data_IF_947137002175
#
_entry.id   IF_947137002175
#
_cell.length_a   1.000
_cell.length_b   1.000
_cell.length_c   1.000
_cell.angle_alpha   90.00
_cell.angle_beta   90.00
_cell.angle_gamma   90.00
#
_symmetry.space_group_name_H-M   'P 1'
#
loop_
_entity.id
_entity.type
_entity.pdbx_description
1 polymer ?
#
# COMPACT_ATOMS: atom_id res chain seq x y z
N UNK A 1 -51.67 34.90 -13.42
CA UNK A 1 -51.18 36.02 -12.56
C UNK A 1 -49.99 35.35 -12.15
N UNK A 2 -49.38 36.57 -11.90
CA UNK A 2 -47.86 36.57 -11.55
C UNK A 2 -47.12 36.06 -10.75
N UNK A 3 -45.89 35.18 -10.67
CA UNK A 3 -44.61 35.29 -10.20
C UNK A 3 -44.21 35.62 -8.76
N UNK A 4 -44.23 34.72 -7.70
CA UNK A 4 -43.57 35.10 -6.91
C UNK A 4 -41.91 35.16 -6.85
N UNK A 5 -41.06 36.94 -6.68
CA UNK A 5 -40.02 36.68 -6.98
C UNK A 5 -39.53 36.29 -5.35
N UNK A 6 -38.61 35.49 -5.65
CA UNK A 6 -37.42 35.52 -4.97
C UNK A 6 -36.65 36.48 -4.72
N UNK A 7 -36.98 37.41 -3.50
CA UNK A 7 -35.47 38.75 -3.91
C UNK A 7 -34.25 38.11 -3.23
N UNK A 8 -33.26 38.30 -3.74
CA UNK A 8 -31.72 37.97 -3.64
C UNK A 8 -32.14 38.66 -1.96
N UNK A 9 -31.53 38.35 -1.15
CA UNK A 9 -31.32 38.67 0.25
C UNK A 9 -29.93 39.15 0.32
N UNK A 10 -29.49 40.49 0.73
CA UNK A 10 -28.67 41.04 0.97
C UNK A 10 -27.23 40.38 1.70
N UNK A 11 -25.96 39.88 1.75
CA UNK A 11 -25.46 39.36 2.83
C UNK A 11 -25.51 40.63 3.92
N UNK A 12 -25.54 39.96 5.06
CA UNK A 12 -25.32 41.37 6.24
C UNK A 12 -23.71 41.56 6.42
N UNK A 13 -23.55 42.55 6.58
CA UNK A 13 -22.11 43.21 7.13
C UNK A 13 -21.47 42.49 7.75
N UNK A 14 -20.36 41.66 7.80
CA UNK A 14 -19.34 41.30 8.78
C UNK A 14 -18.80 39.41 8.61
N UNK A 15 -19.40 38.97 7.24
CA UNK A 15 -19.42 37.97 6.87
C UNK A 15 -18.55 37.65 5.57
N UNK A 16 -17.49 38.92 5.57
CA UNK A 16 -17.28 39.30 4.81
C UNK A 16 -16.38 37.29 3.48
N UNK A 17 -16.36 36.95 3.92
CA UNK A 17 -15.43 35.76 3.17
C UNK A 17 -15.82 34.27 3.04
N UNK A 18 -17.07 34.28 3.70
CA UNK A 18 -17.86 32.82 3.25
C UNK A 18 -18.82 33.10 1.93
N UNK A 19 -18.76 33.24 2.15
CA UNK A 19 -20.42 33.26 0.87
C UNK A 19 -19.87 33.90 -0.76
N UNK A 20 -18.55 34.52 -0.90
CA UNK A 20 -18.01 34.63 -2.10
C UNK A 20 -18.60 33.33 -2.85
N UNK A 21 -19.36 33.42 -4.07
CA UNK A 21 -19.45 32.57 -4.95
C UNK A 21 -18.32 33.00 -5.85
N UNK A 22 -17.42 31.69 -5.73
CA UNK A 22 -15.93 31.66 -6.12
C UNK A 22 -16.72 31.35 -8.15
N UNK A 23 -17.01 32.12 -8.66
CA UNK A 23 -17.16 32.14 -9.80
C UNK A 23 -16.12 31.44 -10.79
N UNK A 24 -15.34 30.75 -10.75
CA UNK A 24 -14.50 29.84 -11.12
C UNK A 24 -15.14 28.71 -12.13
N UNK A 25 -14.42 29.08 -13.34
CA UNK A 25 -14.95 27.80 -14.28
C UNK A 25 -14.74 26.73 -14.25
N UNK A 26 -15.53 25.68 -13.57
CA UNK A 26 -15.67 24.36 -13.19
C UNK A 26 -14.20 23.91 -13.37
N UNK A 27 -13.22 23.77 -14.12
CA UNK A 27 -12.07 23.51 -14.10
C UNK A 27 -10.95 24.17 -13.28
N UNK A 28 -11.27 25.38 -12.95
CA UNK A 28 -10.23 26.01 -11.90
C UNK A 28 -10.48 25.81 -10.38
N UNK A 29 -12.01 25.17 -10.15
CA UNK A 29 -12.35 24.93 -8.73
C UNK A 29 -12.02 23.40 -8.75
N UNK A 30 -11.87 22.75 -9.56
CA UNK A 30 -11.45 21.15 -9.91
C UNK A 30 -9.40 21.23 -9.10
N UNK A 31 -9.22 21.58 -9.99
CA UNK A 31 -7.41 22.47 -9.57
C UNK A 31 -7.33 22.61 -8.55
N UNK A 32 -7.64 23.65 -7.69
CA UNK A 32 -7.87 24.04 -6.24
C UNK A 32 -8.30 22.91 -5.39
N UNK A 33 -9.36 22.10 -6.19
CA UNK A 33 -10.14 21.09 -4.76
C UNK A 33 -8.95 20.04 -4.71
N UNK A 34 -8.44 19.24 -5.94
CA UNK A 34 -7.05 18.37 -6.06
C UNK A 34 -6.37 19.10 -5.37
N UNK A 35 -5.73 20.52 -5.36
CA UNK A 35 -4.57 20.87 -4.55
C UNK A 35 -4.78 20.44 -2.88
N UNK A 36 -5.79 20.64 -2.93
CA UNK A 36 -6.30 20.68 -1.31
C UNK A 36 -6.23 18.80 -0.77
N UNK A 37 -6.83 18.04 -1.78
CA UNK A 37 -6.75 16.63 -1.40
C UNK A 37 -5.37 15.89 -1.45
N UNK A 38 -4.26 16.44 -2.40
CA UNK A 38 -3.43 16.40 -3.00
C UNK A 38 -2.29 16.29 -1.20
N UNK A 39 -2.47 18.19 -0.79
CA UNK A 39 -2.10 18.52 0.64
C UNK A 39 -2.43 17.41 1.80
N UNK A 40 -3.50 17.32 1.87
CA UNK A 40 -4.30 16.61 2.81
C UNK A 40 -3.40 14.84 2.59
N UNK A 41 -3.42 14.31 1.75
CA UNK A 41 -3.20 13.16 1.23
C UNK A 41 -1.23 13.28 2.12
N UNK A 42 -0.84 14.06 1.45
CA UNK A 42 0.81 14.31 1.69
C UNK A 42 0.99 14.34 3.66
N UNK A 43 0.19 15.35 4.20
CA UNK A 43 0.11 15.18 5.52
C UNK A 43 -0.49 14.05 6.02
N UNK A 44 -1.45 13.37 5.73
CA UNK A 44 -2.17 12.72 6.36
C UNK A 44 -1.06 11.30 6.65
N UNK A 45 0.00 11.28 5.65
CA UNK A 45 1.00 9.67 5.29
C UNK A 45 2.02 10.39 6.39
N UNK A 46 2.32 11.84 6.28
CA UNK A 46 3.76 11.71 6.94
C UNK A 46 3.36 11.53 8.45
N UNK A 47 2.31 12.01 8.82
CA UNK A 47 1.64 11.65 10.21
C UNK A 47 1.28 10.29 10.65
N UNK A 48 1.50 9.24 9.84
CA UNK A 48 1.22 7.85 10.36
C UNK A 48 3.06 7.29 10.26
N UNK A 49 3.76 7.48 9.56
CA UNK A 49 4.91 7.33 9.63
C UNK A 49 5.44 8.25 11.21
N UNK A 50 5.10 9.17 11.39
CA UNK A 50 5.55 9.94 13.25
C UNK A 50 4.99 9.30 14.35
N UNK A 51 3.18 8.88 13.61
CA UNK A 51 2.53 8.31 15.08
C UNK A 51 3.22 6.93 15.17
N UNK A 52 3.98 6.12 14.27
CA UNK A 52 4.36 4.88 14.19
C UNK A 52 6.00 4.51 14.60
N UNK A 53 6.51 5.95 14.77
CA UNK A 53 7.49 5.94 15.19
C UNK A 53 8.07 6.34 16.94
N UNK A 54 6.24 7.21 17.07
CA UNK A 54 6.23 7.19 18.58
C UNK A 54 6.35 6.63 19.54
N UNK A 55 6.41 6.48 21.22
CA UNK A 55 6.79 6.01 21.81
C UNK A 55 5.75 4.84 22.42
N UNK A 56 4.48 5.47 22.02
CA UNK A 56 2.96 4.77 22.25
C UNK A 56 2.20 4.51 21.06
N UNK A 57 2.26 3.99 19.94
CA UNK A 57 1.56 4.22 18.92
C UNK A 57 0.04 3.56 18.83
N UNK A 58 0.16 2.48 20.11
CA UNK A 58 -1.34 1.74 19.90
C UNK A 58 -2.01 2.31 20.98
N UNK A 59 -2.19 3.35 21.75
CA UNK A 59 -3.20 4.85 22.59
C UNK A 59 -3.03 5.84 21.35
N UNK A 60 -2.56 6.15 20.39
CA UNK A 60 -2.54 7.05 20.09
C UNK A 60 -3.06 7.32 18.53
N UNK A 61 -4.72 8.36 18.72
CA UNK A 61 -5.67 8.70 18.03
C UNK A 61 -4.60 9.72 16.66
N UNK A 62 -3.57 10.01 16.85
CA UNK A 62 -3.15 11.28 16.01
C UNK A 62 -2.92 10.73 14.35
N UNK A 63 -2.94 9.78 13.69
CA UNK A 63 -3.30 9.97 12.33
C UNK A 63 -5.00 10.51 11.95
N UNK A 64 -5.99 9.71 13.27
CA UNK A 64 -7.78 9.84 13.10
C UNK A 64 -8.14 10.99 12.19
N UNK A 65 -7.84 12.32 12.74
CA UNK A 65 -8.38 12.92 12.40
C UNK A 65 -8.15 13.75 11.06
N UNK A 66 -7.35 13.59 10.51
CA UNK A 66 -6.53 13.84 9.54
C UNK A 66 -6.72 12.95 8.27
N UNK A 67 -6.67 11.91 8.24
CA UNK A 67 -6.87 10.60 8.10
C UNK A 67 -8.66 10.58 7.60
N UNK A 68 -9.60 10.96 8.29
CA UNK A 68 -10.88 10.87 7.93
C UNK A 68 -11.04 11.47 7.23
N UNK A 69 -10.37 13.23 7.95
CA UNK A 69 -10.83 14.26 6.74
C UNK A 69 -10.14 14.65 5.30
N UNK A 70 -8.87 13.62 4.98
CA UNK A 70 -8.62 12.97 3.90
C UNK A 70 -9.61 12.27 3.03
N UNK A 71 -10.50 11.26 3.56
CA UNK A 71 -11.47 10.18 3.30
C UNK A 71 -13.19 10.95 2.71
N UNK A 72 -13.25 12.04 3.96
CA UNK A 72 -14.29 12.68 3.56
C UNK A 72 -14.45 13.41 2.12
N UNK A 73 -13.48 14.42 2.01
CA UNK A 73 -12.71 15.11 0.89
C UNK A 73 -12.55 14.37 -0.17
N UNK A 74 -12.20 13.09 -0.50
CA UNK A 74 -12.33 12.08 -1.63
C UNK A 74 -14.04 11.92 -1.75
N UNK A 75 -14.57 11.60 -1.05
CA UNK A 75 -15.91 11.36 -1.32
C UNK A 75 -16.96 12.49 -1.93
N UNK A 76 -16.29 13.22 -1.12
CA UNK A 76 -16.78 15.01 -1.75
C UNK A 76 -16.60 14.96 -2.84
N UNK A 77 -15.10 15.24 -3.88
CA UNK A 77 -14.56 15.14 -4.72
C UNK A 77 -15.29 14.31 -5.76
N UNK A 78 -15.61 13.23 -5.62
CA UNK A 78 -16.45 11.72 -6.40
C UNK A 78 -17.48 12.34 -6.93
N UNK A 79 -18.32 13.25 -5.73
CA UNK A 79 -19.81 13.20 -5.83
C UNK A 79 -20.00 14.79 -7.02
N UNK A 80 -18.71 15.83 -6.70
CA UNK A 80 -18.96 16.97 -7.20
C UNK A 80 -18.19 16.96 -8.30
N UNK A 81 -16.99 16.04 -8.98
CA UNK A 81 -16.17 16.11 -10.21
C UNK A 81 -16.64 15.29 -11.26
N UNK A 82 -17.82 14.54 -10.99
CA UNK A 82 -18.35 13.35 -11.97
C UNK A 82 -17.60 12.18 -12.09
N UNK A 83 -16.45 11.66 -10.82
CA UNK A 83 -15.47 11.07 -11.27
C UNK A 83 -14.17 11.62 -12.34
N UNK A 84 -13.83 12.55 -12.09
CA UNK A 84 -12.87 13.00 -12.98
C UNK A 84 -11.23 12.32 -11.83
N UNK A 85 -10.55 12.35 -13.05
CA UNK A 85 -9.46 11.25 -12.79
C UNK A 85 -8.34 12.34 -12.13
N UNK A 86 -7.98 11.60 -10.78
CA UNK A 86 -6.63 12.34 -10.13
C UNK A 86 -5.36 12.16 -11.20
N UNK A 87 -4.50 13.37 -11.01
CA UNK A 87 -2.68 13.26 -12.01
C UNK A 87 -1.96 12.09 -11.19
N UNK A 88 -1.54 12.25 -11.92
CA UNK A 88 -0.01 10.45 -11.97
C UNK A 88 0.14 10.66 -9.92
N UNK A 89 0.67 11.89 -9.76
CA UNK A 89 1.44 12.36 -8.29
C UNK A 89 0.08 12.30 -7.63
N UNK A 90 -0.80 12.83 -7.43
CA UNK A 90 -1.54 12.83 -6.23
C UNK A 90 -2.36 11.22 -6.28
N UNK A 91 -2.88 10.64 -7.25
CA UNK A 91 -3.12 8.93 -7.76
C UNK A 91 -2.47 8.43 -6.70
N UNK A 92 -0.51 8.78 -7.39
CA UNK A 92 0.24 8.36 -6.57
C UNK A 92 0.24 8.15 -4.70
N UNK A 93 0.19 9.13 -4.64
CA UNK A 93 0.17 10.13 -3.12
C UNK A 93 -0.50 9.09 -2.26
N UNK A 94 -1.97 9.11 -3.08
CA UNK A 94 -3.40 8.52 -2.19
C UNK A 94 -2.99 6.79 -2.13
N UNK A 95 -2.76 5.61 -3.66
CA UNK A 95 -1.91 5.07 -3.05
C UNK A 95 -1.36 4.42 -2.15
N UNK A 96 -0.53 5.49 -1.82
CA UNK A 96 0.80 5.08 -0.51
C UNK A 96 0.05 5.76 0.53
N UNK A 97 -0.49 6.66 0.97
CA UNK A 97 -1.67 6.56 2.12
C UNK A 97 -2.91 5.61 2.30
N UNK A 98 -3.05 5.09 1.55
CA UNK A 98 -3.88 3.76 1.35
C UNK A 98 -3.03 2.67 2.05
N UNK A 99 -1.72 2.27 1.25
CA UNK A 99 -1.21 1.16 1.58
C UNK A 99 -0.50 1.61 3.13
N UNK A 100 -0.01 2.59 3.12
CA UNK A 100 -0.02 3.00 4.78
C UNK A 100 -0.61 2.47 5.62
N UNK A 101 -1.44 3.11 5.11
CA UNK A 101 -3.06 2.81 6.46
C UNK A 101 -3.38 1.27 6.55
N UNK A 102 -3.35 0.91 5.52
CA UNK A 102 -3.62 -0.56 5.65
C UNK A 102 -2.53 -1.19 6.28
N UNK A 103 -1.05 -0.97 5.96
CA UNK A 103 -0.31 -1.81 6.82
C UNK A 103 0.05 -1.77 8.25
N UNK A 104 0.18 -0.69 8.30
CA UNK A 104 0.17 0.28 9.61
C UNK A 104 -0.81 -0.19 10.82
N UNK A 105 -2.32 -0.23 10.52
CA UNK A 105 -3.12 -0.72 10.82
C UNK A 105 -3.83 -2.43 11.26
N UNK A 106 -3.24 -2.98 10.40
CA UNK A 106 -3.76 -4.31 10.17
C UNK A 106 -3.52 -4.83 11.18
N UNK A 107 -2.70 -4.56 12.14
CA UNK A 107 -2.95 -5.69 13.46
C UNK A 107 -3.95 -4.90 14.57
N UNK A 108 -4.12 -3.79 14.33
CA UNK A 108 -4.89 -2.56 15.58
C UNK A 108 -6.11 -2.55 14.56
N UNK A 109 -7.34 -2.46 15.86
CA UNK A 109 -8.51 -3.36 15.59
C UNK A 109 -9.38 -2.13 16.11
N UNK A 110 -9.15 -1.37 17.07
CA UNK A 110 -10.22 -0.41 17.32
C UNK A 110 -10.68 0.31 16.24
N UNK A 111 -9.62 0.63 15.23
CA UNK A 111 -10.20 1.06 13.81
C UNK A 111 -9.25 0.38 12.92
N UNK A 112 -9.70 -0.66 11.85
CA UNK A 112 -9.59 -0.97 10.53
C UNK A 112 -9.92 -0.14 9.58
N UNK A 113 -8.81 0.65 9.11
CA UNK A 113 -9.54 1.06 7.89
C UNK A 113 -9.96 0.31 6.71
N UNK A 114 -10.47 -0.83 6.37
CA UNK A 114 -10.94 -2.13 5.81
C UNK A 114 -12.14 -2.18 6.15
N UNK A 115 -12.81 -2.70 5.18
CA UNK A 115 -14.24 -3.56 5.31
C UNK A 115 -13.64 -4.65 5.17
N UNK A 116 -15.01 -5.58 5.57
CA UNK A 116 -14.83 -7.18 5.19
C UNK A 116 -15.38 -7.48 3.63
N UNK A 117 -15.81 -6.79 2.99
CA UNK A 117 -16.22 -6.96 1.63
C UNK A 117 -14.82 -6.33 0.74
N UNK A 118 -14.39 -5.11 1.17
CA UNK A 118 -12.75 -5.09 0.94
C UNK A 118 -12.02 -5.96 0.85
N UNK A 119 -11.69 -6.81 2.32
CA UNK A 119 -10.74 -7.80 2.32
C UNK A 119 -11.11 -8.86 1.26
N UNK A 120 -12.63 -9.36 1.27
CA UNK A 120 -12.99 -10.33 0.51
C UNK A 120 -12.71 -10.18 -1.03
N UNK A 121 -12.88 -8.71 -1.55
CA UNK A 121 -12.39 -8.58 -2.88
C UNK A 121 -10.95 -8.83 -3.22
N UNK A 122 -9.98 -8.07 -1.74
CA UNK A 122 -8.66 -8.61 -2.53
C UNK A 122 -8.30 -10.05 -2.46
N UNK A 123 -9.12 -10.76 -1.61
CA UNK A 123 -8.84 -12.46 -1.75
C UNK A 123 -9.46 -13.39 -3.06
N UNK A 124 -10.57 -12.59 -3.36
CA UNK A 124 -10.96 -12.97 -5.18
C UNK A 124 -9.62 -12.68 -5.51
N UNK A 125 -9.06 -11.52 -6.08
CA UNK A 125 -8.24 -10.53 -6.63
C UNK A 125 -6.93 -11.43 -6.32
N UNK A 126 -6.04 -11.79 -5.49
CA UNK A 126 -5.20 -13.12 -5.47
C UNK A 126 -5.77 -14.60 -5.54
N UNK A 127 -7.00 -14.82 -5.89
CA UNK A 127 -7.38 -16.27 -6.05
C UNK A 127 -7.14 -16.28 -7.89
N UNK A 128 -7.74 -15.37 -8.43
CA UNK A 128 -7.71 -14.53 -9.69
C UNK A 128 -6.34 -14.55 -10.03
N UNK A 129 -4.98 -13.63 -9.81
CA UNK A 129 -4.06 -13.80 -10.08
C UNK A 129 -3.58 -15.34 -10.43
N UNK A 130 -3.62 -16.04 -8.90
CA UNK A 130 -3.11 -17.70 -8.72
C UNK A 130 -3.25 -18.43 -10.09
N UNK A 131 -4.75 -18.26 -10.28
CA UNK A 131 -5.36 -19.28 -10.90
C UNK A 131 -4.92 -18.87 -13.05
N UNK A 132 -5.14 -17.33 -12.92
CA UNK A 132 -4.63 -16.48 -13.96
C UNK A 132 -2.88 -16.50 -14.56
N UNK A 133 -2.32 -16.91 -13.46
CA UNK A 133 -0.85 -17.43 -13.32
C UNK A 133 -0.29 -19.13 -13.89
N UNK A 134 -0.86 -19.92 -12.87
CA UNK A 134 -0.90 -21.03 -13.24
C UNK A 134 -1.55 -21.40 -14.93
N UNK A 135 -2.70 -20.68 -15.45
CA UNK A 135 -3.38 -21.15 -16.61
C UNK A 135 -2.42 -20.26 -17.61
N UNK A 136 -2.08 -19.29 -17.32
CA UNK A 136 -1.63 -18.12 -18.82
C UNK A 136 -0.48 -17.87 -18.94
N UNK A 137 0.31 -19.14 -18.33
CA UNK A 137 1.87 -18.39 -18.04
C UNK A 137 2.78 -19.40 -17.78
N UNK A 138 4.19 -19.51 -18.81
CA UNK A 138 4.67 -20.53 -18.99
C UNK A 138 5.94 -21.22 -17.36
N UNK A 139 5.58 -19.99 -16.52
CA UNK A 139 6.65 -19.93 -15.33
C UNK A 139 5.83 -21.14 -14.61
N UNK A 140 7.16 -21.93 -14.35
CA UNK A 140 7.04 -23.25 -13.54
C UNK A 140 6.12 -22.41 -11.96
N UNK A 141 5.66 -23.63 -11.14
CA UNK A 141 5.13 -23.28 -9.90
C UNK A 141 6.42 -23.19 -8.39
N UNK A 142 6.06 -22.19 -7.79
CA UNK A 142 7.09 -21.83 -6.95
C UNK A 142 7.15 -23.29 -6.08
N UNK A 143 6.10 -23.76 -5.64
CA UNK A 143 6.16 -25.70 -5.47
C UNK A 143 5.51 -26.35 -6.31
N UNK A 144 6.55 -27.41 -6.40
CA UNK A 144 6.30 -28.26 -7.26
C UNK A 144 5.93 -29.46 -6.64
N UNK A 145 6.29 -30.14 -5.46
CA UNK A 145 6.01 -31.00 -4.42
C UNK A 145 5.13 -30.32 -3.33
N UNK A 146 3.84 -30.89 -3.38
CA UNK A 146 3.22 -30.34 -2.02
C UNK A 146 4.11 -30.43 -0.40
N UNK A 147 4.22 -29.31 -0.16
CA UNK A 147 4.54 -29.05 1.75
C UNK A 147 4.29 -30.19 2.50
N UNK A 148 3.39 -31.07 2.15
CA UNK A 148 2.84 -32.10 3.04
C UNK A 148 3.14 -33.27 3.07
N UNK A 149 4.23 -33.99 2.58
CA UNK A 149 4.68 -34.87 2.17
C UNK A 149 4.46 -35.87 4.06
N UNK A 150 4.28 -34.97 4.95
CA UNK A 150 4.51 -35.48 6.34
C UNK A 150 3.84 -34.94 7.54
N UNK A 151 2.69 -35.15 6.80
CA UNK A 151 1.39 -34.26 7.96
C UNK A 151 1.51 -33.13 8.80
N UNK A 152 2.54 -32.10 7.94
CA UNK A 152 3.36 -30.60 8.96
C UNK A 152 1.74 -30.05 8.89
N UNK A 153 1.10 -29.65 7.95
CA UNK A 153 -0.06 -29.35 8.01
C UNK A 153 -1.23 -29.36 7.40
N UNK A 154 -2.40 -28.52 8.30
CA UNK A 154 -2.48 -26.94 8.76
C UNK A 154 -2.46 -27.69 10.40
N UNK A 155 -1.68 -26.29 10.94
CA UNK A 155 -0.82 -26.83 12.82
C UNK A 155 -2.58 -26.69 13.46
N UNK A 156 -2.11 -26.86 14.32
CA UNK A 156 -2.92 -26.85 15.57
C UNK A 156 -3.79 -25.36 15.97
N UNK A 157 -4.84 -25.50 16.34
CA UNK A 157 -5.30 -24.33 16.57
C UNK A 157 -4.52 -23.70 17.79
N UNK A 158 -4.11 -24.54 18.60
CA UNK A 158 -2.93 -23.96 19.79
C UNK A 158 -2.19 -23.44 19.47
N UNK A 159 -1.13 -24.19 18.32
CA UNK A 159 -0.04 -23.43 17.84
C UNK A 159 -0.46 -22.83 16.80
N UNK A 160 -1.41 -22.57 16.24
CA UNK A 160 -1.64 -21.23 15.31
C UNK A 160 -1.82 -19.71 16.46
N UNK A 161 -2.55 -20.24 18.02
CA UNK A 161 -2.57 -19.30 18.81
C UNK A 161 -1.21 -18.62 19.55
N UNK A 162 -0.51 -19.66 19.59
CA UNK A 162 0.80 -19.41 20.02
C UNK A 162 1.39 -18.55 19.37
N UNK A 163 1.61 -18.93 17.53
CA UNK A 163 2.63 -18.41 16.82
C UNK A 163 2.58 -16.90 16.78
N UNK A 164 0.63 -16.57 16.98
CA UNK A 164 0.18 -15.67 16.85
C UNK A 164 0.78 -14.40 18.30
N UNK A 165 0.25 -15.04 19.15
CA UNK A 165 0.86 -14.25 20.21
C UNK A 165 2.35 -14.16 20.68
N UNK A 166 3.10 -14.93 19.87
CA UNK A 166 4.43 -15.05 19.96
C UNK A 166 4.63 -13.75 18.88
N UNK A 167 4.53 -13.34 18.02
CA UNK A 167 4.64 -12.10 17.15
C UNK A 167 3.95 -10.93 17.79
N UNK A 168 2.69 -10.96 18.68
CA UNK A 168 2.21 -9.99 19.22
C UNK A 168 2.98 -9.28 20.03
N UNK A 169 3.89 -10.68 21.02
CA UNK A 169 4.86 -10.34 21.77
C UNK A 169 5.82 -9.43 21.41
N UNK A 170 6.68 -10.13 20.18
CA UNK A 170 8.02 -9.73 19.52
C UNK A 170 7.86 -8.21 19.16
N UNK A 171 6.28 -7.90 18.95
CA UNK A 171 6.48 -6.57 18.05
C UNK A 171 5.72 -5.04 19.43
N UNK A 172 5.92 -5.94 20.88
CA UNK A 172 6.01 -5.20 21.82
C UNK A 172 4.24 -4.66 21.93
N UNK A 173 3.55 -5.33 21.20
CA UNK A 173 1.80 -5.02 21.06
C UNK A 173 1.63 -5.00 23.01
N UNK A 174 0.81 -4.31 23.18
CA UNK A 174 0.09 -3.89 24.51
C UNK A 174 -1.19 -5.35 24.78
N UNK A 175 -1.28 -5.81 25.85
CA UNK A 175 -2.33 -6.93 25.96
C UNK A 175 -3.94 -6.98 25.20
N UNK A 176 -4.28 -5.89 25.51
CA UNK A 176 -5.57 -5.10 25.13
C UNK A 176 -5.66 -4.47 23.67
N UNK A 177 -4.43 -4.90 23.07
CA UNK A 177 -4.41 -4.65 21.26
C UNK A 177 -4.20 -5.58 20.26
N UNK A 178 -4.17 -6.78 21.41
CA UNK A 178 -4.04 -8.22 20.29
C UNK A 178 -4.88 -8.93 20.26
N UNK A 179 -6.12 -7.97 20.03
CA UNK A 179 -7.72 -8.57 19.59
C UNK A 179 -7.29 -10.09 17.83
N UNK A 180 -6.33 -9.13 16.99
CA UNK A 180 -6.02 -9.67 16.00
C UNK A 180 -5.63 -11.39 16.36
N UNK A 181 -4.96 -12.20 17.27
CA UNK A 181 -4.52 -13.07 18.22
C UNK A 181 -5.93 -13.94 17.70
N UNK A 182 -7.38 -13.74 18.04
CA UNK A 182 -8.43 -14.35 18.19
C UNK A 182 -9.07 -13.80 16.60
N UNK A 183 -8.95 -12.95 16.18
CA UNK A 183 -9.91 -12.33 15.52
C UNK A 183 -9.05 -12.37 13.79
N UNK A 184 -8.67 -13.54 13.47
CA UNK A 184 -8.10 -13.70 11.89
C UNK A 184 -8.90 -13.59 10.88
N UNK A 185 -10.77 -13.42 10.99
CA UNK A 185 -11.20 -13.37 9.89
C UNK A 185 -11.09 -11.92 9.50
N UNK A 186 -11.49 -10.99 10.02
CA UNK A 186 -11.09 -9.66 10.00
C UNK A 186 -10.27 -8.75 9.93
N UNK A 187 -8.86 -10.07 10.22
CA UNK A 187 -7.19 -8.93 10.03
C UNK A 187 -6.51 -9.35 8.87
N UNK A 188 -6.35 -8.13 8.23
CA UNK A 188 -5.83 -8.15 7.02
C UNK A 188 -4.46 -9.29 6.88
N UNK A 189 -3.82 -10.31 5.98
CA UNK A 189 -2.76 -10.73 5.80
C UNK A 189 -2.36 -10.27 5.01
N UNK A 190 -0.68 -10.41 5.20
CA UNK A 190 0.40 -9.91 4.18
C UNK A 190 0.00 -10.06 2.92
N UNK A 191 -0.37 -11.86 2.79
CA UNK A 191 -1.03 -12.15 1.24
C UNK A 191 -1.89 -11.36 0.87
N UNK A 192 -3.24 -10.73 1.50
CA UNK A 192 -4.06 -9.83 0.70
C UNK A 192 -3.33 -8.29 0.58
N UNK A 193 -2.31 -7.98 1.44
CA UNK A 193 -1.95 -6.39 0.92
C UNK A 193 -0.66 -7.05 -0.06
N UNK A 194 -0.48 -7.79 -0.39
CA UNK A 194 0.53 -7.53 -1.61
C UNK A 194 0.52 -7.44 -2.99
N UNK A 195 -0.79 -7.41 -3.14
CA UNK A 195 -1.25 -6.79 -5.03
C UNK A 195 -0.97 -5.37 -4.43
N UNK A 196 -1.52 -4.81 -3.32
CA UNK A 196 -1.91 -3.67 -3.25
C UNK A 196 0.08 -2.52 -2.89
N UNK A 197 0.89 -3.69 -2.28
CA UNK A 197 2.40 -3.35 -2.40
C UNK A 197 2.89 -3.19 -3.91
N UNK A 198 2.54 -4.00 -4.84
CA UNK A 198 2.84 -4.48 -6.23
C UNK A 198 2.17 -3.11 -7.13
N UNK A 199 0.79 -2.56 -6.88
CA UNK A 199 0.48 -1.64 -7.85
C UNK A 199 0.65 -0.30 -7.23
N UNK A 200 1.02 -0.01 -5.83
CA UNK A 200 1.55 1.48 -5.62
C UNK A 200 2.94 1.10 -5.83
N UNK A 201 3.66 0.21 -6.17
CA UNK A 201 5.37 0.16 -6.73
C UNK A 201 5.22 0.57 -8.04
N UNK A 202 4.24 -0.05 -8.45
CA UNK A 202 3.93 0.10 -10.43
C UNK A 202 3.64 1.69 -10.51
N UNK A 203 2.87 2.46 -9.64
CA UNK A 203 2.07 3.28 -9.85
C UNK A 203 3.55 3.96 -9.97
N UNK A 204 4.59 3.90 -9.35
CA UNK A 204 5.98 4.91 -8.23
C UNK A 204 6.58 4.62 -9.63
N UNK A 205 6.28 3.61 -10.76
CA UNK A 205 7.35 3.28 -11.71
C UNK A 205 6.88 4.03 -12.89
N UNK A 206 5.80 4.42 -13.01
CA UNK A 206 4.95 5.24 -14.41
C UNK A 206 5.14 6.79 -13.68
N UNK A 207 6.16 6.78 -12.67
CA UNK A 207 5.94 8.35 -12.33
C UNK A 207 7.04 9.08 -13.27
N UNK A 208 7.02 9.72 -14.01
CA UNK A 208 8.11 10.40 -14.96
C UNK A 208 9.79 10.89 -14.57
N UNK A 209 10.07 10.49 -13.27
CA UNK A 209 10.81 10.69 -12.37
C UNK A 209 12.21 9.53 -12.28
N UNK A 210 12.51 9.22 -13.42
CA UNK A 210 13.32 7.70 -13.28
C UNK A 210 13.67 6.94 -12.12
N UNK A 211 12.63 7.05 -11.21
CA UNK A 211 12.36 5.63 -10.45
C UNK A 211 12.04 4.36 -11.08
N UNK A 212 13.11 3.28 -10.67
CA UNK A 212 13.14 2.23 -11.55
C UNK A 212 13.32 0.98 -10.13
N UNK A 213 12.68 -0.35 -10.22
CA UNK A 213 13.25 -1.02 -9.28
C UNK A 213 14.56 -1.37 -9.30
N UNK A 214 15.23 -1.30 -8.41
CA UNK A 214 16.07 -1.76 -7.91
C UNK A 214 16.54 -3.01 -7.20
N UNK A 215 17.41 -3.91 -7.14
CA UNK A 215 17.93 -4.88 -6.60
C UNK A 215 17.45 -5.10 -4.75
N UNK A 216 17.81 -4.07 -4.03
CA UNK A 216 16.90 -3.60 -3.37
C UNK A 216 15.56 -3.54 -3.08
N UNK A 217 14.89 -3.45 -4.17
CA UNK A 217 13.23 -3.06 -4.18
C UNK A 217 13.29 -4.50 -3.84
N UNK A 218 13.66 -5.55 -5.29
CA UNK A 218 13.38 -6.91 -5.49
C UNK A 218 13.72 -7.80 -3.88
N UNK A 219 14.28 -7.58 -3.46
CA UNK A 219 14.59 -8.34 -1.79
C UNK A 219 13.87 -7.52 -0.70
N UNK A 220 13.41 -6.71 -1.25
CA UNK A 220 11.73 -6.28 0.15
C UNK A 220 10.71 -6.45 -0.63
N UNK A 221 10.53 -7.13 -1.82
CA UNK A 221 9.21 -7.47 -2.71
C UNK A 221 9.25 -8.94 -2.34
N UNK A 222 10.75 -9.51 -2.25
CA UNK A 222 10.58 -11.17 -2.52
C UNK A 222 10.21 -11.43 -0.85
N UNK A 223 11.05 -10.48 0.20
CA UNK A 223 10.78 -10.35 1.68
C UNK A 223 9.42 -10.73 2.29
N UNK A 224 9.22 -9.37 1.75
CA UNK A 224 7.19 -9.46 1.28
C UNK A 224 6.41 -10.63 1.68
N UNK A 225 6.91 -11.79 0.34
CA UNK A 225 6.36 -13.04 -0.31
C UNK A 225 6.71 -14.14 0.59
N UNK A 226 8.01 -14.16 1.37
CA UNK A 226 8.42 -14.49 2.12
C UNK A 226 7.57 -14.94 3.29
N UNK A 227 7.36 -13.60 4.28
CA UNK A 227 6.55 -13.25 5.39
C UNK A 227 5.29 -13.48 4.89
N UNK A 228 4.82 -13.06 4.28
CA UNK A 228 3.39 -13.95 3.32
C UNK A 228 3.05 -15.14 3.58
N UNK A 229 4.39 -16.01 3.48
CA UNK A 229 3.73 -17.81 3.46
C UNK A 229 3.81 -17.79 4.92
N UNK A 230 4.69 -16.87 5.57
CA UNK A 230 5.35 -17.70 7.35
C UNK A 230 3.94 -16.92 7.92
N UNK A 231 3.37 -16.11 7.24
CA UNK A 231 2.10 -15.58 8.05
C UNK A 231 0.99 -16.65 7.56
N UNK A 232 0.75 -16.72 6.94
CA UNK A 232 -0.25 -17.65 6.06
C UNK A 232 -0.28 -19.33 6.80
N UNK A 233 0.49 -20.04 6.59
CA UNK A 233 0.95 -21.39 6.85
C UNK A 233 1.42 -21.69 8.36
N UNK A 234 2.21 -20.41 9.16
CA UNK A 234 2.31 -20.65 10.38
C UNK A 234 1.37 -19.96 11.50
N UNK A 235 0.69 -19.17 10.84
CA UNK A 235 -0.26 -18.00 11.85
C UNK A 235 -2.01 -18.34 11.38
N UNK A 236 -2.25 -18.32 9.76
CA UNK A 236 -3.51 -18.60 9.26
C UNK A 236 -4.04 -20.05 9.29
N UNK A 237 -3.24 -21.18 8.97
CA UNK A 237 -3.34 -22.39 9.46
C UNK A 237 -3.71 -22.88 7.51
N UNK A 238 -3.07 -22.04 6.57
CA UNK A 238 -2.87 -22.57 5.19
C UNK A 238 -2.37 -23.97 5.15
N UNK A 239 -2.61 -24.84 4.30
CA UNK A 239 -2.51 -26.36 3.67
C UNK A 239 -2.45 -26.03 2.48
N UNK A 240 -1.49 -26.93 1.66
CA UNK A 240 -1.57 -27.32 -0.21
C UNK A 240 -0.73 -26.30 0.04
N UNK A 241 -0.04 -26.81 -1.62
CA UNK A 241 0.47 -25.54 -2.31
C UNK A 241 0.28 -24.11 -2.75
N UNK A 242 -1.06 -24.21 -3.19
CA UNK A 242 -1.85 -22.96 -3.22
C UNK A 242 -1.69 -21.97 -2.95
N UNK A 243 -1.26 -21.72 -1.69
CA UNK A 243 -1.34 -20.56 -1.00
C UNK A 243 -0.03 -20.12 -1.34
N UNK A 244 1.33 -21.06 -1.57
CA UNK A 244 2.12 -20.51 -1.85
C UNK A 244 2.66 -20.72 -2.93
N UNK A 245 2.40 -20.98 -3.89
CA UNK A 245 2.29 -20.47 -5.55
C UNK A 245 1.86 -19.56 -5.68
N UNK A 246 0.51 -18.81 -5.32
CA UNK A 246 -0.26 -17.56 -5.37
C UNK A 246 0.26 -16.87 -4.57
N UNK A 247 1.24 -16.86 -3.49
CA UNK A 247 2.03 -15.74 -2.74
C UNK A 247 3.05 -15.24 -3.93
N UNK A 248 4.04 -16.17 -4.74
CA UNK A 248 4.60 -16.49 -5.35
C UNK A 248 4.89 -15.95 -6.87
N UNK A 249 3.38 -15.91 -7.44
CA UNK A 249 3.22 -15.63 -8.72
C UNK A 249 3.26 -14.07 -9.28
N UNK A 250 4.43 -13.67 -8.70
CA UNK A 250 4.33 -12.30 -9.31
C UNK A 250 5.79 -12.70 -10.51
N UNK A 251 6.06 -11.84 -11.24
CA UNK A 251 6.85 -11.86 -12.40
C UNK A 251 6.39 -11.46 -13.80
N UNK A 252 7.37 -12.26 -14.96
CA UNK A 252 6.70 -11.07 -15.97
C UNK A 252 6.07 -12.27 -16.85
N UNK A 253 4.32 -11.78 -17.04
CA UNK A 253 3.25 -12.74 -17.65
C UNK A 253 4.05 -12.75 -19.15
N UNK A 254 4.13 -11.94 -19.54
CA UNK A 254 4.64 -11.91 -21.14
C UNK A 254 3.76 -10.38 -21.41
N UNK A 255 3.29 -10.64 -23.33
CA UNK A 255 3.35 -9.36 -23.80
C UNK A 255 1.73 -9.60 -24.00
N UNK A 256 1.57 -10.93 -24.23
CA UNK A 256 -0.31 -11.21 -24.09
C UNK A 256 -1.08 -10.71 -23.69
N UNK A 257 -1.92 -9.69 -24.18
CA UNK A 257 -3.05 -9.21 -23.11
C UNK A 257 -4.11 -10.14 -23.37
N UNK A 258 -4.79 -10.42 -22.39
CA UNK A 258 -6.41 -10.98 -22.18
C UNK A 258 -7.37 -9.96 -21.35
N UNK A 259 -8.47 -10.58 -22.37
CA UNK A 259 -10.04 -9.65 -21.73
C UNK A 259 -10.54 -9.82 -20.34
N UNK A 260 -9.65 -10.93 -19.72
CA UNK A 260 -9.87 -11.14 -18.43
C UNK A 260 -9.23 -10.87 -17.45
N UNK A 261 -8.33 -10.78 -17.76
CA UNK A 261 -6.93 -10.16 -16.87
C UNK A 261 -6.99 -9.71 -15.77
N UNK A 262 -6.54 -10.42 -14.69
CA UNK A 262 -6.52 -9.19 -13.37
C UNK A 262 -5.64 -8.01 -13.27
N UNK A 263 -6.46 -7.08 -12.67
CA UNK A 263 -5.77 -5.56 -12.42
C UNK A 263 -3.91 -5.23 -11.94
N UNK A 264 -4.04 -6.26 -11.51
CA UNK A 264 -2.72 -6.51 -11.05
C UNK A 264 -1.55 -6.66 -12.05
N UNK A 265 -1.82 -7.50 -13.16
CA UNK A 265 -0.97 -8.37 -14.03
C UNK A 265 -0.48 -7.12 -14.42
N UNK A 266 -1.02 -5.65 -15.03
CA UNK A 266 -0.30 -4.88 -15.75
C UNK A 266 0.66 -4.16 -14.94
N UNK A 267 0.74 -4.18 -13.19
CA UNK A 267 1.86 -3.64 -12.15
C UNK A 267 3.04 -4.67 -12.61
N UNK A 268 2.86 -6.24 -12.77
CA UNK A 268 3.37 -7.12 -13.05
C UNK A 268 4.59 -6.59 -14.27
N UNK A 269 3.58 -6.96 -15.22
CA UNK A 269 4.52 -6.24 -16.29
C UNK A 269 5.67 -4.81 -16.06
N UNK A 270 4.75 -3.81 -15.45
CA UNK A 270 6.19 -2.60 -15.45
C UNK A 270 6.85 -2.70 -14.04
N UNK A 271 6.59 -3.91 -13.23
CA UNK A 271 8.20 -4.21 -12.48
C UNK A 271 8.86 -5.35 -12.78
N UNK A 272 8.30 -6.56 -13.27
CA UNK A 272 9.24 -7.66 -13.18
C UNK A 272 9.63 -7.80 -14.41
N UNK A 273 9.10 -7.23 -15.66
CA UNK A 273 9.37 -7.52 -17.15
C UNK A 273 10.83 -7.10 -17.30
N UNK A 274 11.52 -7.70 -18.03
CA UNK A 274 13.00 -6.93 -18.57
C UNK A 274 12.65 -5.72 -19.23
N UNK A 275 13.52 -4.48 -19.13
CA UNK A 275 13.20 -3.38 -19.63
C UNK A 275 13.49 -3.34 -21.42
N UNK A 276 14.27 -4.54 -21.51
CA UNK A 276 15.13 -4.43 -23.39
C UNK A 276 14.06 -5.89 -24.00
N UNK A 277 13.74 -6.71 -23.13
CA UNK A 277 12.55 -7.38 -23.61
C UNK A 277 11.47 -8.00 -22.43
N UNK A 278 10.06 -7.51 -22.96
CA UNK A 278 9.09 -7.58 -22.44
C UNK A 278 8.61 -9.13 -22.48
N UNK A 279 8.75 -9.96 -22.55
CA UNK A 279 8.91 -11.53 -22.75
C UNK A 279 9.43 -12.16 -22.21
N UNK A 280 10.49 -11.69 -21.26
CA UNK A 280 11.24 -11.91 -20.31
C UNK A 280 11.42 -11.60 -19.01
N UNK A 281 12.07 -12.26 -17.94
CA UNK A 281 11.57 -11.59 -16.84
C UNK A 281 12.60 -11.55 -16.43
N UNK A 282 12.85 -10.15 -15.43
CA UNK A 282 14.02 -9.83 -15.15
C UNK A 282 15.19 -10.55 -14.21
N UNK A 283 16.25 -10.92 -14.93
CA UNK A 283 17.31 -12.05 -14.36
C UNK A 283 17.37 -11.46 -12.62
N UNK A 284 17.46 -10.51 -12.33
CA UNK A 284 17.65 -10.16 -10.86
C UNK A 284 16.82 -10.51 -10.20
N UNK A 285 15.47 -10.39 -10.77
CA UNK A 285 13.87 -10.97 -9.66
C UNK A 285 13.94 -12.29 -9.84
N UNK A 286 14.58 -13.05 -10.99
CA UNK A 286 14.29 -14.62 -11.11
C UNK A 286 15.16 -15.02 -10.01
N UNK A 287 16.26 -14.98 -9.88
CA UNK A 287 17.65 -14.62 -9.08
C UNK A 287 17.08 -14.35 -7.41
N UNK A 288 16.57 -13.48 -7.19
CA UNK A 288 16.06 -13.33 -6.10
C UNK A 288 14.63 -13.69 -5.44
N UNK A 289 13.65 -14.12 -6.39
CA UNK A 289 12.49 -14.79 -6.06
C UNK A 289 12.98 -16.25 -5.76
N UNK A 290 13.73 -16.52 -6.50
CA UNK A 290 14.14 -18.22 -6.46
C UNK A 290 14.65 -18.42 -5.01
N UNK A 291 16.15 -17.97 -4.47
CA UNK A 291 16.38 -17.52 -3.10
C UNK A 291 15.48 -17.55 -2.29
N UNK A 292 14.74 -16.51 -2.28
CA UNK A 292 13.80 -16.69 -1.17
C UNK A 292 12.79 -17.95 -1.02
N UNK A 293 12.33 -17.94 -2.19
CA UNK A 293 11.93 -19.40 -2.29
C UNK A 293 12.60 -20.78 -1.73
N UNK A 294 13.80 -20.88 -1.74
CA UNK A 294 14.69 -22.01 -1.57
C UNK A 294 14.60 -21.83 0.22
N UNK A 295 14.64 -20.46 0.87
CA UNK A 295 14.46 -20.28 2.08
C UNK A 295 13.60 -20.76 2.51
N UNK A 296 12.94 -21.16 1.99
CA UNK A 296 11.47 -21.37 2.74
C UNK A 296 11.08 -22.61 2.55
N UNK A 297 12.36 -23.72 1.66
CA UNK A 297 11.72 -25.42 1.58
C UNK A 297 13.08 -25.88 2.29
N UNK A 298 12.65 -27.54 2.69
CA UNK A 298 13.74 -27.89 3.39
C UNK A 298 14.97 -28.21 2.35
N UNK A 299 15.93 -27.47 3.65
CA UNK A 299 17.28 -27.97 2.76
C UNK A 299 18.26 -29.55 2.74
N UNK A 300 17.42 -30.54 3.06
CA UNK A 300 17.82 -31.83 3.60
C UNK A 300 16.42 -32.36 3.50
N UNK A 301 16.33 -33.57 3.07
CA UNK A 301 15.56 -35.00 3.20
C UNK A 301 15.02 -34.88 4.75
N UNK A 302 15.70 -34.74 5.89
CA UNK A 302 15.20 -34.91 7.37
C UNK A 302 14.93 -33.73 7.78
N UNK A 303 14.85 -32.65 7.11
CA UNK A 303 14.17 -31.60 7.43
C UNK A 303 12.94 -31.14 7.46
N UNK A 304 11.85 -31.14 8.21
CA UNK A 304 10.15 -30.99 7.78
C UNK A 304 9.95 -29.69 7.14
N UNK A 305 8.85 -29.63 6.88
CA UNK A 305 8.63 -28.40 5.65
C UNK A 305 7.88 -26.99 7.08
N UNK A 306 7.89 -27.42 7.96
CA UNK A 306 7.49 -26.74 9.38
C UNK A 306 8.94 -26.06 9.55
N UNK A 307 9.81 -27.11 9.82
CA UNK A 307 11.19 -27.00 10.58
C UNK A 307 11.63 -25.70 9.55
N UNK A 308 11.70 -25.79 8.45
CA UNK A 308 12.31 -24.69 6.98
C UNK A 308 11.09 -23.76 7.15
N UNK A 309 9.69 -23.29 7.53
CA UNK A 309 9.36 -22.49 7.52
C UNK A 309 9.78 -21.92 9.11
N UNK A 310 10.02 -22.52 10.31
CA UNK A 310 10.51 -21.72 11.21
C UNK A 310 11.89 -21.58 11.48
N UNK A 311 12.82 -21.98 10.83
CA UNK A 311 14.04 -21.41 10.36
C UNK A 311 14.11 -20.36 9.69
N UNK A 312 13.32 -19.93 8.82
CA UNK A 312 13.25 -18.96 7.51
C UNK A 312 12.60 -17.66 8.89
N UNK A 313 11.14 -18.22 9.61
CA UNK A 313 11.01 -17.03 10.52
C UNK A 313 12.26 -16.51 11.26
N UNK A 314 13.30 -17.47 12.22
CA UNK A 314 14.15 -17.06 13.18
C UNK A 314 15.22 -16.27 11.72
N UNK A 315 15.46 -16.43 10.78
CA UNK A 315 16.50 -15.64 10.09
C UNK A 315 15.80 -14.54 9.33
N UNK A 316 14.74 -14.39 9.17
CA UNK A 316 14.20 -12.96 8.88
C UNK A 316 13.20 -12.95 10.03
N UNK A 317 13.25 -12.12 10.91
CA UNK A 317 12.21 -11.71 12.20
C UNK A 317 11.55 -10.74 11.33
N UNK A 318 9.93 -10.69 11.42
CA UNK A 318 9.14 -9.76 10.88
C UNK A 318 9.27 -8.47 11.36
N UNK A 319 10.14 -7.73 12.33
CA UNK A 319 9.67 -6.54 13.07
C UNK A 319 11.06 -5.81 12.21
N UNK A 320 12.43 -6.98 11.61
CA UNK A 320 13.36 -6.13 10.81
C UNK A 320 12.38 -6.07 9.31
N UNK A 321 11.85 -6.77 9.31
CA UNK A 321 10.85 -6.77 7.46
C UNK A 321 9.85 -5.54 7.66
N UNK A 322 9.10 -5.05 8.53
CA UNK A 322 7.95 -4.11 9.19
C UNK A 322 9.04 -2.79 9.25
N UNK A 323 10.42 -2.91 9.67
CA UNK A 323 11.13 -1.75 9.91
C UNK A 323 11.65 -0.84 8.31
N UNK A 324 12.19 -2.21 7.59
CA UNK A 324 12.12 -2.22 6.28
C UNK A 324 11.52 -1.68 5.26
N UNK A 325 10.04 -1.91 5.14
CA UNK A 325 8.74 -1.93 4.74
C UNK A 325 8.70 -0.17 4.92
N UNK A 326 8.52 0.10 6.46
CA UNK A 326 8.11 1.00 6.55
C UNK A 326 8.98 2.50 5.80
N UNK A 327 10.33 2.23 6.22
CA UNK A 327 11.57 3.13 5.67
C UNK A 327 11.40 3.15 4.00
N UNK A 328 11.51 1.63 3.96
CA UNK A 328 10.75 2.14 2.22
C UNK A 328 9.43 2.87 1.76
N UNK A 329 8.26 3.25 2.06
CA UNK A 329 7.34 3.79 2.33
C UNK A 329 7.61 5.22 2.30
N UNK A 330 8.29 5.45 3.54
CA UNK A 330 8.84 7.07 3.96
C UNK A 330 9.87 7.53 2.72
N UNK A 331 10.46 6.79 2.21
CA UNK A 331 11.30 7.19 0.88
C UNK A 331 10.79 7.58 0.30
N UNK A 332 9.40 6.71 -0.49
CA UNK A 332 8.42 6.92 -1.67
C UNK A 332 7.68 8.42 -1.06
N UNK A 333 7.53 7.90 -0.03
CA UNK A 333 7.14 9.76 0.40
C UNK A 333 7.36 10.82 0.38
N UNK A 334 9.10 10.81 0.88
CA UNK A 334 9.95 12.13 0.63
C UNK A 334 10.26 12.60 -0.20
N UNK A 335 10.25 10.90 -1.21
CA UNK A 335 11.24 11.02 -2.64
C UNK A 335 10.52 11.74 -3.71
N UNK A 336 9.13 12.55 -3.10
CA UNK A 336 9.06 12.97 -4.19
C UNK A 336 8.58 14.60 -3.87
N UNK A 337 8.70 15.68 -5.02
CA UNK A 337 8.54 17.20 -5.24
C UNK A 337 7.19 17.03 -3.88
N UNK A 338 6.86 18.30 -2.82
CA UNK A 338 5.83 18.31 -1.74
C UNK A 338 4.51 18.91 -2.76
N UNK A 339 3.40 18.87 -2.40
CA UNK A 339 2.20 19.13 -2.84
C UNK A 339 2.42 20.68 -2.46
N UNK A 340 1.97 21.47 -3.90
CA UNK A 340 2.16 23.19 -3.83
C UNK A 340 1.70 23.59 -1.96
N UNK A 341 0.82 22.96 -1.51
CA UNK A 341 0.20 24.06 -0.57
C UNK A 341 1.32 23.51 0.74
N UNK A 342 1.89 22.28 0.69
CA UNK A 342 2.85 22.12 1.73
C UNK A 342 4.29 23.00 1.41
N UNK A 343 4.59 23.00 0.04
CA UNK A 343 5.71 24.17 -0.14
C UNK A 343 5.80 25.65 0.13
N UNK A 344 4.00 25.78 0.30
CA UNK A 344 3.28 27.32 0.77
C UNK A 344 3.67 27.83 2.45
N UNK A 345 3.35 26.25 3.13
CA UNK A 345 3.51 26.03 4.37
C UNK A 345 4.71 26.50 4.79
N UNK A 346 6.16 25.49 4.16
CA UNK A 346 7.07 25.65 4.52
C UNK A 346 8.00 26.88 4.01
N UNK A 347 7.46 27.57 3.29
CA UNK A 347 7.89 28.71 2.79
C UNK A 347 9.01 28.18 1.81
N UNK A 348 9.10 27.35 1.00
CA UNK A 348 9.71 26.67 0.09
C UNK A 348 9.31 26.20 -1.18
N UNK A 349 9.64 26.91 -2.20
CA UNK A 349 8.57 26.68 -3.49
C UNK A 349 9.61 25.80 -4.04
N UNK A 350 9.28 24.92 -4.77
CA UNK A 350 10.25 24.07 -5.67
C UNK A 350 9.59 24.00 -7.16
N UNK A 351 9.46 24.94 -8.11
CA UNK A 351 9.16 24.77 -10.07
C UNK A 351 9.78 23.34 -10.53
N UNK A 352 9.10 22.47 -11.09
CA UNK A 352 9.67 21.43 -11.90
C UNK A 352 11.16 20.43 -11.28
N UNK A 353 10.88 20.34 -9.70
CA UNK A 353 12.43 20.35 -9.51
C UNK A 353 13.60 21.02 -8.85
N UNK A 354 13.66 22.26 -9.88
CA UNK A 354 14.34 23.43 -8.82
C UNK A 354 13.72 23.91 -7.66
N UNK A 355 14.34 23.95 -6.71
CA UNK A 355 14.08 24.61 -5.57
C UNK A 355 14.51 26.11 -5.65
N UNK A 356 13.32 26.93 -5.77
CA UNK A 356 14.11 28.77 -5.71
C UNK A 356 14.38 28.96 -4.30
N UNK A 357 15.30 30.23 -4.40
CA UNK A 357 16.05 30.54 -3.24
C UNK A 357 15.35 30.96 -2.03
N UNK A 358 15.44 30.97 -0.84
CA UNK A 358 14.38 31.57 0.30
C UNK A 358 14.28 33.27 -0.28
N UNK A 359 14.90 33.81 -1.07
CA UNK A 359 14.42 35.07 -1.75
C UNK A 359 13.28 35.50 -2.43
N UNK A 360 13.49 34.20 -3.24
CA UNK A 360 12.51 34.08 -4.57
C UNK A 360 11.47 33.45 -3.99
N UNK A 361 11.52 32.15 -3.18
CA UNK A 361 10.21 31.73 -2.80
C UNK A 361 9.48 32.86 -2.27
N UNK A 362 9.85 33.26 -1.00
CA UNK A 362 9.32 34.73 -0.34
C UNK A 362 8.84 35.79 -0.76
N UNK A 363 9.43 35.91 -2.43
CA UNK A 363 8.88 36.83 -3.18
C UNK A 363 7.33 36.75 -3.77
N UNK A 364 7.68 35.16 -3.78
CA UNK A 364 6.61 34.59 -5.07
C UNK A 364 4.86 34.23 -4.20
N UNK A 365 5.47 34.07 -2.56
CA UNK A 365 4.04 33.72 -1.37
C UNK A 365 3.97 35.02 -1.29
N UNK A 366 4.70 35.88 -1.22
CA UNK A 366 3.84 37.61 -0.97
C UNK A 366 3.37 37.93 -2.91
N UNK A 367 3.73 37.46 -3.63
CA UNK A 367 2.75 37.43 -4.73
C UNK A 367 1.05 36.86 -5.05
N UNK A 368 0.95 36.05 -4.41
CA UNK A 368 0.27 35.20 -4.28
C UNK A 368 -1.19 35.54 -3.20
N UNK A 369 -0.54 36.93 -2.35
CA UNK A 369 -1.31 37.64 -1.64
C UNK A 369 -1.55 36.37 0.03
N UNK A 370 -0.70 35.38 0.25
CA UNK A 370 -0.17 35.01 1.56
C UNK A 370 0.46 36.05 2.52
#
# INVERSE_FOLDING_TARGET
>A
MATLRDTPRQPREGYLNLTRRMENEEQDQFDVDLTILDFLVFKATGLIFEWKSSSDPYHSDLPNALVNMTADWRVFLGHRHQGRCLDSKASFRSRLLQFALLFTHRLHHTETWTTEASLNSLREQNKSRGEYWQQRTQHPPALEQPFDQHKDFPLSDGALYENRSELASALRMPLDQRRWVTDVASTPSLHCLLPVFIDLTAARATLDDAWLPTSKWYDLAAQFMLQAVIGEYLRNGSYGPETFNTIFSYGCPGVERWADEPADVSAMRILFCDPDNQRQENREWTRIKRRYIDELLPGDRAQSSLQALQAAQQRYPYAAFEQMLLAFLQSLHEGLVKPDLAQVEEGKINIDGSELSEAESRAMIRRMGL
#
